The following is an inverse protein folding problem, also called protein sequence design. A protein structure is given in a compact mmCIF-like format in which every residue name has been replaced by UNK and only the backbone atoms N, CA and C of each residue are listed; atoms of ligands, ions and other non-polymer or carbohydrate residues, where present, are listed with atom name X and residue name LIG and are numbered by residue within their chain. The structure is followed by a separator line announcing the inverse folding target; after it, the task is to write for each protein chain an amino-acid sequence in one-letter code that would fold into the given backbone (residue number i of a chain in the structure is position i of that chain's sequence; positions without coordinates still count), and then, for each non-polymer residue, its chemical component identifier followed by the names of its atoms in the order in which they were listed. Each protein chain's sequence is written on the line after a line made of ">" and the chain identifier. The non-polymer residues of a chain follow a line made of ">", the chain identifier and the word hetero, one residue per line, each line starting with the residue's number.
data_IF_957769627386
#
_entry.id   IF_957769627386
#
_cell.length_a   1.000
_cell.length_b   1.000
_cell.length_c   1.000
_cell.angle_alpha   90.00
_cell.angle_beta   90.00
_cell.angle_gamma   90.00
#
_symmetry.space_group_name_H-M   'P 1'
#
loop_
_entity.id
_entity.type
_entity.pdbx_description
1 polymer ?
#
# COMPACT_ATOMS: atom_id res chain seq x y z
N UNK A 1 24.25 -0.42 -22.84
CA UNK A 1 23.40 1.15 -22.93
C UNK A 1 22.27 1.31 -23.15
N UNK A 2 21.39 0.13 -22.15
CA UNK A 2 20.07 0.48 -22.87
C UNK A 2 18.88 0.49 -21.58
N UNK A 3 19.33 0.91 -20.49
CA UNK A 3 18.84 1.11 -19.20
C UNK A 3 18.11 2.84 -18.86
N UNK A 4 19.20 3.59 -19.42
CA UNK A 4 18.42 4.86 -19.49
C UNK A 4 17.63 5.36 -20.05
N UNK A 5 16.62 4.32 -21.12
CA UNK A 5 15.45 4.89 -21.94
C UNK A 5 13.87 5.41 -20.95
N UNK A 6 14.07 4.66 -19.88
CA UNK A 6 13.14 4.17 -19.40
C UNK A 6 12.54 5.49 -17.97
N UNK A 7 13.69 6.12 -18.22
CA UNK A 7 13.85 7.16 -17.41
C UNK A 7 12.84 8.32 -18.04
N UNK A 8 13.15 8.62 -19.03
CA UNK A 8 12.84 10.49 -19.92
C UNK A 8 10.87 10.06 -19.39
N UNK A 9 10.33 8.56 -20.01
CA UNK A 9 9.16 8.80 -20.02
C UNK A 9 7.91 9.15 -18.88
N UNK A 10 8.96 9.33 -17.51
CA UNK A 10 8.48 10.21 -16.24
C UNK A 10 8.45 11.62 -16.62
N UNK A 11 9.11 12.04 -16.95
CA UNK A 11 9.02 13.44 -17.34
C UNK A 11 8.30 14.17 -17.81
N UNK A 12 7.66 13.52 -18.71
CA UNK A 12 5.97 14.08 -20.27
C UNK A 12 4.67 14.14 -19.23
N UNK A 13 4.90 13.80 -18.22
CA UNK A 13 3.70 13.49 -17.40
C UNK A 13 3.18 15.29 -16.59
N UNK A 14 4.34 16.11 -16.60
CA UNK A 14 3.56 17.27 -16.18
C UNK A 14 3.40 18.44 -17.10
N UNK A 15 3.04 18.26 -18.34
CA UNK A 15 2.48 19.20 -19.44
C UNK A 15 0.77 18.95 -19.77
N UNK A 16 0.29 18.06 -18.47
CA UNK A 16 -0.99 17.42 -18.44
C UNK A 16 -1.89 18.60 -17.51
N UNK A 17 -1.25 19.41 -16.90
CA UNK A 17 -1.46 19.99 -15.35
C UNK A 17 -2.76 20.69 -15.18
N UNK A 18 -3.79 20.97 -16.52
CA UNK A 18 -4.43 22.08 -16.69
C UNK A 18 -5.88 21.01 -17.51
N UNK A 19 -6.28 20.31 -17.65
CA UNK A 19 -6.74 19.44 -17.65
C UNK A 19 -7.95 18.23 -16.75
N UNK A 20 -6.70 18.66 -15.44
CA UNK A 20 -7.68 18.09 -14.16
C UNK A 20 -8.56 18.66 -12.78
N UNK A 21 -8.47 19.93 -13.45
CA UNK A 21 -9.49 21.00 -12.31
C UNK A 21 -10.68 19.85 -12.05
N UNK A 22 -11.76 19.67 -12.99
CA UNK A 22 -12.80 18.90 -12.53
C UNK A 22 -12.69 17.77 -11.72
N UNK A 23 -11.67 16.52 -11.93
CA UNK A 23 -11.75 15.61 -11.34
C UNK A 23 -10.65 16.09 -10.24
N UNK A 24 -9.81 16.95 -9.80
CA UNK A 24 -9.89 17.33 -8.16
C UNK A 24 -10.96 17.46 -7.41
N UNK A 25 -11.86 18.19 -7.76
CA UNK A 25 -13.18 18.55 -6.71
C UNK A 25 -13.69 17.24 -6.54
N UNK A 26 -13.93 16.35 -7.22
CA UNK A 26 -14.87 15.01 -6.93
C UNK A 26 -14.02 14.01 -5.73
N UNK A 27 -12.24 14.09 -5.85
CA UNK A 27 -11.39 13.56 -5.19
C UNK A 27 -10.95 14.14 -3.95
N UNK A 28 -11.25 15.40 -3.81
CA UNK A 28 -11.57 15.97 -2.50
C UNK A 28 -12.75 15.97 -1.15
N UNK A 29 -13.44 15.94 -2.11
CA UNK A 29 -14.95 15.44 -1.38
C UNK A 29 -15.61 13.61 -1.02
N UNK A 30 -14.43 13.08 -1.89
CA UNK A 30 -14.38 11.56 -1.35
C UNK A 30 -13.31 11.40 -0.23
N UNK A 31 -12.46 11.89 -0.12
CA UNK A 31 -11.48 11.94 0.77
C UNK A 31 -12.14 12.55 2.46
N UNK A 32 -12.44 13.66 2.14
CA UNK A 32 -13.51 14.17 3.49
C UNK A 32 -14.16 13.27 3.92
N UNK A 33 -15.13 12.79 3.26
CA UNK A 33 -16.44 11.46 3.19
C UNK A 33 -15.58 10.24 4.14
N UNK A 34 -14.73 9.81 3.72
CA UNK A 34 -14.11 8.83 4.08
C UNK A 34 -13.41 8.93 4.96
N UNK A 35 -12.50 9.93 5.35
CA UNK A 35 -11.56 10.19 6.45
C UNK A 35 -13.26 10.61 8.04
N UNK A 36 -14.20 11.47 7.52
CA UNK A 36 -15.46 11.71 8.68
C UNK A 36 -15.79 10.30 8.67
N UNK A 37 -15.72 9.40 7.78
CA UNK A 37 -16.56 7.99 8.24
C UNK A 37 -15.82 7.17 9.37
N UNK A 38 -14.34 7.56 9.10
CA UNK A 38 -13.32 6.71 9.99
C UNK A 38 -13.61 7.22 11.51
N UNK A 39 -13.61 8.52 11.50
CA UNK A 39 -13.67 9.34 13.04
C UNK A 39 -14.87 9.25 13.51
N UNK A 40 -15.98 8.83 12.76
CA UNK A 40 -17.18 8.69 13.84
C UNK A 40 -17.24 7.12 13.74
N UNK A 41 -17.09 6.05 13.08
CA UNK A 41 -16.55 5.08 13.47
C UNK A 41 -15.51 4.88 14.63
N UNK A 42 -14.50 5.28 14.63
CA UNK A 42 -13.15 5.35 15.40
C UNK A 42 -13.38 6.86 16.02
N UNK A 43 -14.12 6.90 17.08
CA UNK A 43 -13.90 8.39 17.83
C UNK A 43 -12.80 8.56 18.85
N UNK A 44 -12.01 8.06 18.93
CA UNK A 44 -10.71 8.26 19.59
C UNK A 44 -9.69 8.78 18.58
N UNK A 45 -10.03 8.60 17.31
CA UNK A 45 -9.06 9.42 16.65
C UNK A 45 -10.01 10.69 16.33
N UNK A 46 -11.27 10.52 16.21
CA UNK A 46 -11.99 12.05 15.99
C UNK A 46 -11.67 13.58 17.45
N UNK A 47 -11.46 13.06 18.46
CA UNK A 47 -11.69 13.42 19.68
C UNK A 47 -10.38 14.11 20.62
N UNK A 48 -10.12 15.12 20.73
CA UNK A 48 -8.54 15.11 21.32
C UNK A 48 -8.48 14.21 22.70
N UNK A 49 -7.72 13.41 23.05
CA UNK A 49 -7.82 12.45 24.15
C UNK A 49 -7.56 12.81 25.64
N UNK A 50 -7.51 13.94 25.37
CA UNK A 50 -7.41 15.13 27.23
C UNK A 50 -8.79 15.51 27.33
N UNK A 51 -9.62 15.91 25.98
CA UNK A 51 -10.45 16.70 26.68
C UNK A 51 -11.91 16.21 26.32
N UNK A 52 -11.60 15.32 25.42
CA UNK A 52 -12.64 14.71 24.65
C UNK A 52 -13.58 15.32 23.74
N UNK A 53 -13.26 16.52 23.25
CA UNK A 53 -13.93 17.46 22.46
C UNK A 53 -13.50 17.01 20.85
N UNK A 54 -14.54 17.47 20.53
CA UNK A 54 -13.95 16.94 18.40
C UNK A 54 -12.95 17.62 18.40
N UNK A 55 -11.92 17.14 17.52
CA UNK A 55 -10.95 18.02 16.66
C UNK A 55 -11.35 18.63 15.57
N UNK A 56 -11.19 19.84 15.12
CA UNK A 56 -11.55 20.73 14.18
C UNK A 56 -11.37 19.90 12.75
N UNK A 57 -12.30 19.42 11.82
CA UNK A 57 -12.41 18.70 10.98
C UNK A 57 -11.60 19.94 9.37
N UNK A 58 -11.11 21.18 10.03
CA UNK A 58 -10.54 22.16 8.84
C UNK A 58 -8.93 22.31 9.37
N UNK A 59 -8.39 21.70 10.18
CA UNK A 59 -6.88 21.58 10.43
C UNK A 59 -6.58 20.80 9.48
N UNK A 60 -5.04 21.64 9.46
CA UNK A 60 -4.47 20.78 8.37
C UNK A 60 -3.94 18.99 7.77
N UNK A 61 -3.59 18.83 9.11
CA UNK A 61 -3.64 17.27 9.61
C UNK A 61 -5.12 16.56 8.95
N UNK A 62 -5.84 16.75 9.05
CA UNK A 62 -6.93 16.34 8.76
C UNK A 62 -7.79 16.12 7.17
N UNK A 63 -6.65 17.76 6.32
CA UNK A 63 -6.63 17.65 5.13
C UNK A 63 -5.95 17.17 4.36
N UNK A 64 -4.69 16.94 5.19
CA UNK A 64 -3.63 15.88 4.42
C UNK A 64 -3.99 14.61 4.27
N UNK A 65 -4.92 13.90 5.20
CA UNK A 65 -5.51 12.53 5.37
C UNK A 65 -6.47 12.67 4.71
N UNK A 66 -7.00 13.26 4.37
CA UNK A 66 -8.33 13.51 3.35
C UNK A 66 -7.90 13.11 1.48
N UNK A 67 -6.65 13.90 1.58
CA UNK A 67 -5.72 14.26 0.52
C UNK A 67 -5.06 12.07 0.17
N UNK A 68 -4.68 11.70 1.24
CA UNK A 68 -4.36 10.18 1.33
C UNK A 68 -6.13 9.46 0.32
N UNK A 69 -7.14 9.62 1.01
CA UNK A 69 -8.08 9.17 1.09
C UNK A 69 -8.60 9.33 -0.53
N UNK A 70 -8.62 10.52 -0.85
CA UNK A 70 -8.73 10.65 -2.20
C UNK A 70 -8.22 10.16 -3.18
N UNK A 71 -7.19 9.18 -3.19
CA UNK A 71 -6.28 8.75 -4.04
C UNK A 71 -5.12 9.48 -5.01
N UNK A 72 -5.28 10.52 -4.15
CA UNK A 72 -4.27 11.80 -5.31
C UNK A 72 -2.80 11.31 -5.50
N UNK A 73 -2.79 10.51 -4.70
CA UNK A 73 -0.81 10.05 -5.30
C UNK A 73 -0.87 8.95 -6.04
N UNK A 74 -2.40 7.60 -6.26
CA UNK A 74 -2.14 6.48 -6.58
C UNK A 74 -3.10 6.12 -7.94
N UNK A 75 -3.88 7.28 -8.13
CA UNK A 75 -5.18 7.68 -9.02
C UNK A 75 -6.26 6.59 -8.75
N UNK A 76 -6.23 5.97 -7.36
CA UNK A 76 -7.27 5.64 -7.09
C UNK A 76 -8.02 5.68 -5.44
N UNK A 77 -9.50 6.01 -5.30
CA UNK A 77 -10.02 6.58 -4.51
C UNK A 77 -9.76 5.15 -3.17
N UNK A 78 -9.26 5.73 -2.10
CA UNK A 78 -9.36 4.85 -0.66
C UNK A 78 -10.41 4.53 0.16
N UNK A 79 -11.45 3.35 0.38
CA UNK A 79 -12.64 3.51 1.24
C UNK A 79 -12.07 3.28 3.01
N UNK A 80 -12.95 3.77 3.60
CA UNK A 80 -13.01 3.41 5.15
C UNK A 80 -13.84 2.30 5.20
N UNK A 81 -13.14 0.85 5.35
CA UNK A 81 -13.96 -0.11 6.06
C UNK A 81 -13.97 -0.61 7.32
N UNK A 82 -15.23 -0.42 8.04
CA UNK A 82 -15.24 -0.35 9.20
C UNK A 82 -15.45 -2.07 10.13
N UNK A 83 -15.48 -3.14 8.76
CA UNK A 83 -14.77 -4.86 8.81
C UNK A 83 -13.72 -4.41 9.61
N UNK A 84 -13.09 -5.29 10.64
CA UNK A 84 -12.16 -5.87 11.43
C UNK A 84 -11.08 -6.49 10.14
N UNK A 85 -10.00 -6.35 10.36
CA UNK A 85 -8.88 -7.13 9.69
C UNK A 85 -8.81 -8.51 9.86
N UNK A 86 -8.94 -9.60 8.43
CA UNK A 86 -9.07 -10.90 8.67
C UNK A 86 -7.73 -11.44 9.18
N UNK A 87 -7.31 -11.13 9.74
CA UNK A 87 -6.31 -12.08 10.35
C UNK A 87 -5.65 -11.51 11.85
N UNK A 88 -4.99 -12.00 12.06
CA UNK A 88 -3.60 -11.22 13.69
C UNK A 88 -3.33 -9.84 13.58
N UNK A 89 -3.86 -9.58 12.45
CA UNK A 89 -3.49 -8.31 12.25
C UNK A 89 -3.89 -6.73 12.75
N UNK A 90 -3.13 -5.63 13.53
CA UNK A 90 -3.95 -5.04 14.37
C UNK A 90 -4.15 -3.95 12.47
N UNK A 91 -4.02 -3.80 11.14
CA UNK A 91 -4.49 -3.03 10.56
C UNK A 91 -4.38 -4.01 8.87
N UNK A 92 -4.91 -3.37 7.90
CA UNK A 92 -4.54 -4.27 6.74
C UNK A 92 -5.38 -3.00 5.53
N UNK A 93 -5.06 -2.79 4.42
CA UNK A 93 -5.62 -2.90 3.07
C UNK A 93 -5.81 -3.68 1.91
N UNK A 94 -7.04 -3.41 1.25
CA UNK A 94 -6.74 -4.14 0.15
C UNK A 94 -6.45 -3.38 -1.12
N UNK A 95 -5.60 -4.23 -1.93
CA UNK A 95 -5.16 -3.03 -2.80
C UNK A 95 -6.27 -3.22 -4.39
N UNK A 96 -6.60 -1.91 -5.13
CA UNK A 96 -8.09 -1.91 -5.96
C UNK A 96 -7.78 -2.99 -6.92
N UNK A 97 -8.83 -3.82 -7.17
CA UNK A 97 -8.59 -4.91 -8.31
C UNK A 97 -10.26 -5.09 -9.37
N UNK A 98 -10.52 -5.11 -10.21
CA UNK A 98 -12.03 -5.46 -11.10
C UNK A 98 -12.75 -5.05 -10.18
N UNK A 99 -12.97 -5.79 -9.60
CA UNK A 99 -14.49 -5.86 -8.34
C UNK A 99 -13.94 -5.37 -7.01
N UNK A 100 -12.83 -5.18 -6.69
CA UNK A 100 -12.65 -4.91 -5.41
C UNK A 100 -12.50 -3.28 -5.05
N UNK A 101 -12.77 -2.78 -4.50
CA UNK A 101 -12.52 -1.40 -3.95
C UNK A 101 -10.79 -1.18 -3.05
N UNK A 102 -10.23 -0.25 -3.00
CA UNK A 102 -8.95 0.28 -2.59
C UNK A 102 -9.45 0.52 -1.05
N UNK A 103 -9.46 -0.28 0.18
CA UNK A 103 -9.81 -0.25 1.57
C UNK A 103 -8.93 -0.35 2.61
N UNK A 104 -8.98 0.41 3.33
CA UNK A 104 -8.45 0.23 4.45
C UNK A 104 -9.33 -0.38 5.54
N UNK A 105 -8.79 -1.08 6.84
CA UNK A 105 -9.33 -1.57 8.00
C UNK A 105 -8.31 -1.44 8.81
N UNK A 106 -8.96 -1.29 10.31
CA UNK A 106 -8.24 -1.12 11.71
C UNK A 106 -8.89 -1.64 12.83
N UNK A 107 -8.27 -2.02 13.87
CA UNK A 107 -8.48 -2.43 14.87
C UNK A 107 -8.09 -1.80 15.88
N UNK A 108 -9.69 -1.20 16.86
CA UNK A 108 -9.76 -0.88 18.23
C UNK A 108 -9.09 -0.65 18.97
N UNK A 109 -8.59 -2.08 18.77
CA UNK A 109 -8.42 -2.95 20.40
C UNK A 109 -7.81 -4.13 20.46
N UNK A 110 -6.65 -4.57 21.34
CA UNK A 110 -5.95 -5.47 21.37
C UNK A 110 -6.26 -6.87 21.51
N UNK A 111 -6.39 -7.83 20.65
CA UNK A 111 -7.49 -8.69 20.35
C UNK A 111 -6.77 -9.99 21.53
N UNK A 112 -5.26 -9.65 21.97
CA UNK A 112 -5.33 -10.18 23.24
C UNK A 112 -5.37 -9.86 24.62
N UNK A 113 -5.37 -8.29 24.61
CA UNK A 113 -5.62 -7.81 25.78
C UNK A 113 -7.61 -7.19 26.34
N UNK A 114 -7.95 -6.50 25.01
CA UNK A 114 -9.02 -6.08 24.81
C UNK A 114 -8.57 -4.61 25.14
N UNK A 115 -7.93 -4.43 25.38
CA UNK A 115 -7.32 -2.80 25.96
C UNK A 115 -7.82 -2.10 24.62
N UNK A 116 -8.24 -1.02 24.62
CA UNK A 116 -8.58 0.53 23.66
C UNK A 116 -6.75 0.88 23.15
N UNK A 117 -6.66 0.73 21.70
CA UNK A 117 -5.48 1.49 21.00
C UNK A 117 -5.09 2.90 21.74
N UNK A 118 -4.09 3.71 21.93
CA UNK A 118 -3.73 4.65 22.11
C UNK A 118 -4.09 5.61 21.03
N UNK A 119 -4.57 6.94 21.18
CA UNK A 119 -5.03 7.70 19.61
C UNK A 119 -4.00 7.99 18.53
N UNK A 120 -2.75 7.71 18.88
CA UNK A 120 -1.08 8.00 18.48
C UNK A 120 -0.83 6.47 17.34
N UNK A 121 -1.09 5.51 18.54
CA UNK A 121 -1.14 4.77 17.29
C UNK A 121 -2.16 4.32 16.59
N UNK A 122 -3.32 4.28 17.01
CA UNK A 122 -4.78 4.00 15.79
C UNK A 122 -4.08 5.12 14.77
N UNK A 123 -4.16 6.04 14.42
CA UNK A 123 -3.33 7.40 13.57
C UNK A 123 -2.08 6.53 13.01
N UNK A 124 -1.10 6.19 13.51
CA UNK A 124 -0.38 5.49 12.84
C UNK A 124 -0.29 4.16 12.32
N UNK A 125 -1.41 3.15 12.27
CA UNK A 125 -1.87 1.99 11.55
C UNK A 125 -2.47 2.51 10.53
N UNK A 126 -3.29 3.45 10.71
CA UNK A 126 -4.10 3.80 9.40
C UNK A 126 -3.65 4.53 8.49
N UNK A 127 -2.51 5.43 9.12
CA UNK A 127 -1.93 6.24 7.91
C UNK A 127 -0.68 5.68 7.37
N UNK A 128 -0.06 4.38 7.86
CA UNK A 128 0.93 3.28 7.26
C UNK A 128 -0.02 2.69 6.25
N UNK A 129 -1.28 2.21 6.09
CA UNK A 129 -2.24 1.02 5.19
C UNK A 129 -2.77 2.35 3.88
N UNK A 130 -3.01 3.77 4.58
CA UNK A 130 -3.26 4.89 3.77
C UNK A 130 -1.72 4.63 2.41
N UNK A 131 -0.78 4.89 3.15
CA UNK A 131 0.73 4.76 2.00
C UNK A 131 0.95 3.40 1.28
N UNK A 132 1.21 2.79 2.06
CA UNK A 132 0.69 0.99 1.34
C UNK A 132 -0.26 0.96 0.45
N UNK A 133 -1.21 1.30 0.48
CA UNK A 133 -2.25 1.29 -0.37
C UNK A 133 -1.91 2.16 -1.86
N UNK A 134 -1.27 3.23 -1.45
CA UNK A 134 -0.72 4.05 -2.49
C UNK A 134 0.07 3.45 -3.38
N UNK A 135 0.95 2.27 -2.76
CA UNK A 135 1.68 1.63 -3.78
C UNK A 135 1.57 0.47 -4.64
N UNK A 136 -0.11 0.15 -4.83
CA UNK A 136 -0.78 -0.92 -5.55
C UNK A 136 0.00 -0.98 -6.54
N UNK A 137 0.52 -0.38 -7.61
CA UNK A 137 0.77 -0.75 -8.94
C UNK A 137 2.21 -1.22 -8.87
N UNK A 138 3.14 -0.71 -8.55
CA UNK A 138 4.06 -1.89 -7.84
C UNK A 138 4.57 -3.20 -6.98
N UNK A 139 3.11 -3.13 -6.43
CA UNK A 139 3.03 -4.07 -6.28
C UNK A 139 2.13 -5.66 -7.02
N UNK A 140 1.26 -4.75 -7.89
CA UNK A 140 1.21 -5.21 -8.76
C UNK A 140 2.04 -6.02 -10.30
N UNK A 141 2.77 -5.04 -10.48
CA UNK A 141 4.02 -5.39 -11.38
C UNK A 141 4.60 -6.40 -11.08
N UNK A 142 5.41 -6.28 -9.83
CA UNK A 142 6.15 -7.28 -9.39
C UNK A 142 5.56 -8.27 -8.74
N UNK A 143 3.99 -8.69 -8.84
CA UNK A 143 3.27 -9.77 -8.63
C UNK A 143 2.98 -10.66 -10.34
N UNK A 144 3.29 -9.66 -11.05
CA UNK A 144 2.91 -9.63 -12.61
C UNK A 144 4.89 -10.67 -13.13
N UNK A 145 5.61 -10.04 -12.69
CA UNK A 145 6.90 -10.24 -13.12
C UNK A 145 7.21 -11.84 -12.10
N UNK A 146 6.68 -11.95 -11.14
CA UNK A 146 7.29 -13.15 -10.99
C UNK A 146 6.14 -14.04 -10.95
N UNK A 147 4.91 -13.83 -11.07
CA UNK A 147 3.76 -14.84 -11.66
C UNK A 147 4.33 -14.82 -13.52
N UNK A 148 5.18 -14.31 -14.05
CA UNK A 148 5.55 -14.64 -15.57
C UNK A 148 7.31 -15.17 -15.07
N UNK A 149 7.86 -15.16 -14.00
CA UNK A 149 8.42 -16.22 -13.84
C UNK A 149 10.01 -15.15 -14.43
N UNK A 150 9.90 -14.33 -14.12
CA UNK A 150 10.72 -13.20 -14.71
C UNK A 150 11.92 -12.36 -13.57
N UNK A 151 11.22 -12.33 -12.20
CA UNK A 151 12.07 -12.21 -11.41
C UNK A 151 12.27 -13.39 -9.97
N UNK A 152 13.37 -14.28 -9.19
CA UNK A 152 13.29 -14.86 -8.28
C UNK A 152 12.82 -15.02 -7.50
N UNK A 153 12.21 -15.76 -6.68
CA UNK A 153 11.73 -16.24 -5.22
C UNK A 153 12.45 -14.93 -4.54
N UNK A 154 13.54 -15.15 -4.21
CA UNK A 154 14.17 -13.95 -3.19
C UNK A 154 13.84 -12.83 -3.58
N UNK A 155 14.23 -12.65 -4.71
CA UNK A 155 14.39 -10.76 -5.22
C UNK A 155 13.10 -10.36 -5.35
N UNK A 156 11.31 -11.30 -5.61
CA UNK A 156 10.57 -10.62 -5.54
C UNK A 156 10.36 -10.77 -3.91
N UNK A 157 10.54 -11.67 -3.09
CA UNK A 157 11.01 -11.21 -1.71
C UNK A 157 11.45 -9.87 -1.47
N UNK A 158 12.31 -9.36 -1.50
CA UNK A 158 13.24 -8.09 -1.71
C UNK A 158 12.64 -7.29 -1.87
N UNK A 159 11.72 -6.97 -3.11
CA UNK A 159 11.57 -5.66 -4.00
C UNK A 159 9.92 -5.89 -3.27
N UNK A 160 9.07 -6.67 -2.79
CA UNK A 160 8.15 -6.51 -2.39
C UNK A 160 8.18 -5.73 -0.75
N UNK A 161 9.23 -6.27 -0.23
CA UNK A 161 9.75 -5.63 1.30
C UNK A 161 10.54 -4.13 0.59
N UNK A 162 10.98 -3.87 0.10
CA UNK A 162 11.06 -2.44 -1.08
C UNK A 162 10.17 -1.65 -1.13
N UNK A 163 8.80 -1.67 -1.84
CA UNK A 163 7.84 -1.26 -1.76
C UNK A 163 7.15 -0.78 -0.30
N UNK A 164 7.08 -2.10 0.91
CA UNK A 164 6.62 -1.40 1.73
C UNK A 164 7.60 -0.26 2.91
N UNK A 165 9.34 -0.61 2.48
CA UNK A 165 9.94 0.21 3.04
C UNK A 165 9.37 1.64 2.78
N UNK A 166 9.27 1.85 1.50
CA UNK A 166 8.68 3.44 0.64
C UNK A 166 7.37 3.46 1.30
N UNK A 167 6.53 2.69 1.91
CA UNK A 167 5.37 3.36 2.46
C UNK A 167 5.76 3.48 3.98
N UNK A 168 6.80 3.13 4.49
CA UNK A 168 7.46 3.37 6.02
C UNK A 168 7.85 4.81 6.01
N UNK A 169 9.04 4.76 4.79
CA UNK A 169 9.62 6.33 4.52
C UNK A 169 8.40 7.55 4.46
N UNK A 170 7.48 7.09 3.81
CA UNK A 170 6.67 8.30 3.54
C UNK A 170 5.84 8.25 4.69
N UNK A 171 5.26 7.44 5.41
CA UNK A 171 4.75 7.82 6.72
C UNK A 171 5.53 8.21 8.15
N UNK A 172 7.29 7.88 7.94
CA UNK A 172 7.92 8.79 8.78
C UNK A 172 8.14 10.55 8.12
N UNK A 173 8.03 10.60 6.80
CA UNK A 173 7.79 11.89 6.26
C UNK A 173 6.56 12.94 6.76
N UNK A 174 5.22 12.06 7.01
CA UNK A 174 4.08 12.45 6.90
C UNK A 174 4.07 12.60 8.92
N UNK A 175 4.50 11.84 9.15
CA UNK A 175 5.06 12.46 11.06
C UNK A 175 5.66 13.27 11.46
N UNK A 176 6.95 13.87 10.35
CA UNK A 176 7.41 15.18 10.64
C UNK A 176 6.88 16.51 10.26
N UNK A 177 6.13 16.22 9.33
CA UNK A 177 5.68 17.12 8.28
C UNK A 177 4.60 17.53 8.79
N UNK A 178 3.38 16.89 9.09
CA UNK A 178 1.84 16.78 9.66
C UNK A 178 1.74 16.20 10.89
N UNK A 179 1.70 15.29 11.51
CA UNK A 179 1.40 14.86 12.77
C UNK A 179 2.10 15.38 13.71
N UNK A 180 3.50 15.50 13.75
CA UNK A 180 4.32 16.01 15.18
C UNK A 180 3.14 17.85 15.40
N UNK A 181 3.18 18.80 13.92
CA UNK A 181 3.10 20.19 14.54
C UNK A 181 1.56 20.08 14.51
N UNK A 182 0.78 19.22 13.87
CA UNK A 182 -0.95 18.61 14.76
C UNK A 182 -0.59 18.72 16.32
N UNK A 183 -0.13 17.95 16.82
CA UNK A 183 0.19 17.45 18.08
C UNK A 183 0.92 18.59 18.80
N UNK A 184 1.50 18.88 18.82
CA UNK A 184 2.33 20.53 19.38
C UNK A 184 0.73 21.49 19.20
N UNK A 185 0.44 21.85 18.47
CA UNK A 185 -0.96 22.61 18.46
C UNK A 185 -1.88 22.05 18.77
N UNK A 186 -2.23 20.84 19.65
CA UNK A 186 -3.54 20.18 20.41
C UNK A 186 -2.69 20.09 21.70
N UNK A 187 -1.52 20.01 22.13
CA UNK A 187 -1.05 19.79 23.29
C UNK A 187 -0.64 18.34 23.23
N UNK A 188 -0.87 17.60 22.49
CA UNK A 188 -0.84 15.64 22.50
C UNK A 188 0.85 15.34 22.43
N UNK A 189 1.05 14.33 23.23
CA UNK A 189 2.53 14.25 23.58
C UNK A 189 2.93 12.97 22.53
N UNK A 190 3.16 13.03 21.72
CA UNK A 190 3.59 11.91 20.64
C UNK A 190 5.11 11.48 20.73
N UNK A 191 5.13 9.96 20.34
CA UNK A 191 6.28 8.90 20.74
C UNK A 191 6.43 8.76 18.98
N UNK A 192 8.15 9.11 18.53
CA UNK A 192 8.42 8.72 17.51
C UNK A 192 8.42 6.81 16.91
N UNK A 193 8.60 6.20 18.25
CA UNK A 193 8.23 5.00 17.90
C UNK A 193 7.16 4.25 17.50
N UNK A 194 5.92 5.12 17.32
CA UNK A 194 4.83 4.73 16.58
C UNK A 194 5.29 4.73 14.91
N UNK A 195 5.84 6.09 14.57
CA UNK A 195 5.55 6.00 13.29
C UNK A 195 7.16 5.70 12.44
N UNK A 196 8.05 6.14 13.47
CA UNK A 196 9.66 5.48 12.53
C UNK A 196 10.09 4.29 12.63
N UNK A 197 9.60 3.40 12.01
CA UNK A 197 10.46 2.15 11.86
C UNK A 197 11.54 1.66 11.54
N UNK A 198 11.67 2.30 10.53
CA UNK A 198 12.95 2.48 9.56
C UNK A 198 14.42 2.88 10.36
N UNK A 199 14.24 3.70 11.64
CA UNK A 199 15.01 4.13 12.46
C UNK A 199 16.28 5.03 11.51
N UNK A 200 15.64 5.52 10.29
CA UNK A 200 16.39 6.04 9.49
C UNK A 200 17.61 5.76 8.74
N UNK A 201 17.75 4.30 8.75
CA UNK A 201 18.45 3.52 8.08
C UNK A 201 17.99 3.18 6.52
N UNK A 202 19.40 2.92 6.02
CA UNK A 202 19.17 2.39 4.40
C UNK A 202 17.86 1.63 4.21
N UNK A 203 17.79 1.29 3.05
CA UNK A 203 16.41 -0.34 2.82
C UNK A 203 17.58 -1.06 2.89
N UNK A 204 18.89 -1.41 2.43
CA UNK A 204 20.08 -2.26 2.50
C UNK A 204 20.27 -2.44 3.93
N UNK A 205 20.43 -1.23 4.75
CA UNK A 205 21.32 -1.95 6.31
C UNK A 205 19.65 -2.15 7.24
N UNK A 206 18.58 -1.78 6.76
CA UNK A 206 17.31 -2.11 7.62
C UNK A 206 17.00 -3.08 7.13
N UNK A 207 16.84 -3.70 5.46
CA UNK A 207 16.73 -5.00 4.86
C UNK A 207 17.15 -6.47 5.90
N UNK A 208 18.44 -5.82 5.74
CA UNK A 208 19.81 -6.68 6.54
C UNK A 208 19.45 -6.89 7.81
N UNK A 209 18.38 -6.35 8.52
CA UNK A 209 17.97 -6.43 10.25
C UNK A 209 16.56 -7.10 10.06
N UNK A 210 16.00 -7.41 9.10
CA UNK A 210 15.17 -8.34 8.96
C UNK A 210 15.55 -10.12 9.50
N UNK A 211 14.87 -10.58 10.44
CA UNK A 211 15.20 -12.33 10.29
C UNK A 211 14.98 -13.20 9.28
N UNK A 212 15.98 -14.11 8.72
CA UNK A 212 16.26 -14.72 7.85
C UNK A 212 14.59 -15.66 7.69
N UNK A 213 13.97 -15.70 8.91
CA UNK A 213 12.62 -16.55 8.76
C UNK A 213 11.37 -15.61 8.41
N UNK A 214 11.34 -14.42 8.41
CA UNK A 214 10.93 -13.24 7.65
C UNK A 214 10.23 -12.13 8.27
N UNK A 215 9.70 -11.17 8.05
CA UNK A 215 8.87 -10.26 8.19
C UNK A 215 8.89 -10.03 9.41
N UNK A 216 9.54 -8.69 10.26
CA UNK A 216 9.39 -8.35 11.62
C UNK A 216 7.78 -8.50 12.64
N UNK A 217 7.00 -8.55 11.55
CA UNK A 217 5.68 -8.23 12.49
C UNK A 217 5.46 -10.61 12.37
N UNK A 218 5.05 -10.83 13.71
CA UNK A 218 4.51 -12.31 13.16
C UNK A 218 3.36 -12.55 12.52
N UNK A 219 2.30 -11.77 12.25
CA UNK A 219 1.22 -12.07 11.72
C UNK A 219 1.71 -12.04 9.78
N UNK A 220 2.61 -11.54 9.78
CA UNK A 220 2.88 -10.99 7.96
C UNK A 220 4.40 -12.51 7.94
N UNK A 221 5.28 -13.02 8.92
CA UNK A 221 5.93 -14.21 8.87
C UNK A 221 5.39 -15.25 7.90
N UNK A 222 3.54 -15.72 8.80
CA UNK A 222 3.21 -16.55 8.07
C UNK A 222 2.93 -16.35 6.16
N UNK A 223 2.64 -14.84 6.29
CA UNK A 223 2.29 -14.78 4.36
C UNK A 223 3.17 -15.06 3.76
N UNK A 224 4.81 -14.17 4.38
CA UNK A 224 6.20 -14.51 3.87
C UNK A 224 6.63 -15.78 3.68
N UNK A 225 6.45 -16.58 4.51
CA UNK A 225 6.88 -18.58 4.43
C UNK A 225 5.54 -18.58 3.27
N UNK A 226 4.21 -18.46 3.10
CA UNK A 226 3.12 -18.53 2.68
C UNK A 226 4.08 -18.24 1.26
N UNK A 227 4.47 -16.90 0.66
CA UNK A 227 5.16 -16.46 -0.69
C UNK A 227 6.43 -17.18 -0.78
N UNK A 228 6.78 -17.47 0.51
CA UNK A 228 8.44 -18.44 -0.62
C UNK A 228 7.48 -19.88 -0.54
N UNK A 229 6.84 -20.05 -0.03
CA UNK A 229 6.09 -21.60 -0.59
C UNK A 229 5.16 -22.31 -1.64
N UNK A 230 4.38 -20.56 -1.83
CA UNK A 230 3.47 -20.73 -3.21
C UNK A 230 4.54 -19.80 -4.38
N UNK A 231 5.87 -19.62 -3.85
CA UNK A 231 7.11 -19.40 -4.70
C UNK A 231 7.43 -20.57 -5.84
N UNK A 232 7.40 -21.97 -4.94
CA UNK A 232 6.94 -23.36 -5.85
C UNK A 232 5.83 -23.26 -6.73
N UNK A 233 4.95 -22.68 -6.85
CA UNK A 233 3.52 -22.63 -7.82
C UNK A 233 3.90 -21.69 -9.60
N UNK A 234 5.20 -20.96 -9.15
CA UNK A 234 5.81 -19.91 -10.08
C UNK A 234 6.72 -20.96 -11.17
N UNK A 235 7.10 -21.86 -10.69
CA UNK A 235 7.00 -22.51 -12.03
C UNK A 235 6.37 -23.73 -12.62
N UNK A 236 5.41 -23.83 -12.61
CA UNK A 236 4.11 -24.82 -12.91
C UNK A 236 3.55 -24.28 -14.07
N UNK A 237 3.28 -24.46 -15.36
CA UNK A 237 2.90 -24.56 -16.59
C UNK A 237 1.11 -23.96 -15.88
N UNK A 238 0.46 -22.85 -15.80
CA UNK A 238 -0.78 -22.81 -15.78
C UNK A 238 -1.78 -22.93 -17.56
N UNK A 239 -2.81 -23.73 -17.09
CA UNK A 239 -3.50 -23.43 -17.75
C UNK A 239 -4.08 -22.60 -18.38
N UNK A 240 -4.79 -22.44 -19.55
CA UNK A 240 -5.92 -20.75 -20.59
C UNK A 240 -6.56 -20.48 -19.34
N UNK A 241 -7.31 -21.06 -18.45
CA UNK A 241 -8.49 -21.10 -17.78
C UNK A 241 -7.71 -20.53 -16.40
N UNK A 242 -6.55 -20.86 -16.01
CA UNK A 242 -6.12 -20.24 -14.83
C UNK A 242 -5.42 -18.63 -14.80
N UNK A 243 -5.07 -19.04 -16.08
CA UNK A 243 -4.32 -17.40 -16.87
C UNK A 243 -5.52 -16.51 -16.84
N UNK A 244 -6.84 -16.70 -17.29
CA UNK A 244 -7.84 -15.56 -17.75
C UNK A 244 -8.34 -15.52 -16.21
N UNK A 245 -8.55 -16.69 -15.39
CA UNK A 245 -9.06 -16.22 -13.60
C UNK A 245 -8.08 -15.38 -13.31
N UNK A 246 -6.78 -15.70 -13.39
CA UNK A 246 -6.06 -14.82 -12.35
C UNK A 246 -5.61 -12.82 -13.16
N UNK A 247 -6.21 -12.69 -14.52
CA UNK A 247 -6.19 -11.42 -15.25
C UNK A 247 -7.20 -11.26 -14.59
N UNK A 248 -8.94 -11.39 -14.70
CA UNK A 248 -10.04 -11.78 -14.12
C UNK A 248 -9.78 -10.87 -12.46
N UNK A 249 -9.46 -11.38 -11.77
CA UNK A 249 -9.25 -11.78 -10.72
C UNK A 249 -8.44 -10.57 -9.94
N UNK A 250 -7.21 -10.34 -10.81
CA UNK A 250 -6.11 -9.03 -10.10
C UNK A 250 -6.08 -8.28 -11.16
N UNK A 251 -6.20 -8.31 -12.23
CA UNK A 251 -6.52 -6.68 -13.28
C UNK A 251 -8.24 -6.57 -13.09
N UNK A 252 -8.39 -5.09 -12.74
CA UNK A 252 -9.28 -4.53 -13.38
C UNK A 252 -8.68 -4.34 -14.93
N UNK A 253 -9.82 -4.39 -15.89
CA UNK A 253 -9.47 -4.14 -17.24
C UNK A 253 -9.03 -2.61 -17.59
N UNK A 254 -9.53 -1.71 -16.48
CA UNK A 254 -9.97 -0.29 -16.57
C UNK A 254 -8.80 0.17 -15.67
N UNK A 255 -8.19 -0.13 -15.16
CA UNK A 255 -6.87 0.42 -14.08
C UNK A 255 -5.50 -0.05 -14.43
N UNK A 256 -5.04 -1.05 -14.72
CA UNK A 256 -3.86 -1.72 -15.31
C UNK A 256 -3.61 -0.88 -16.52
N UNK A 257 -2.30 -0.03 -16.38
CA UNK A 257 -2.35 0.53 -17.62
C UNK A 257 -2.22 -0.29 -18.47
N UNK A 258 -3.06 0.10 -20.11
CA UNK A 258 -3.16 -0.71 -21.04
C UNK A 258 -1.66 -1.53 -21.78
N UNK A 259 -0.79 -0.92 -21.50
CA UNK A 259 0.80 -0.85 -21.21
C UNK A 259 0.92 -2.27 -20.77
N UNK A 260 0.73 -2.75 -19.42
CA UNK A 260 0.95 -3.89 -18.40
C UNK A 260 -0.06 -5.04 -19.57
N UNK A 261 -1.05 -5.23 -19.45
CA UNK A 261 -2.28 -6.23 -19.95
C UNK A 261 -1.58 -6.68 -21.29
N UNK A 262 -0.86 -5.38 -22.34
CA UNK A 262 -0.77 -5.63 -23.44
C UNK A 262 0.39 -6.41 -23.73
N UNK A 263 1.76 -6.02 -22.68
CA UNK A 263 2.99 -7.05 -21.73
C UNK A 263 2.53 -8.43 -22.04
N UNK A 264 1.51 -8.36 -20.65
CA UNK A 264 1.23 -9.73 -20.62
C UNK A 264 0.46 -10.94 -21.38
N UNK A 265 -0.10 -9.96 -22.28
CA UNK A 265 -0.75 -10.54 -23.42
C UNK A 265 0.14 -10.83 -24.46
N UNK A 266 1.58 -9.95 -24.74
CA UNK A 266 2.63 -10.23 -25.72
C UNK A 266 3.66 -11.36 -25.09
N UNK A 267 3.55 -11.47 -23.90
CA UNK A 267 4.37 -12.65 -22.96
C UNK A 267 4.37 -14.19 -23.03
N UNK A 268 2.58 -13.58 -23.22
CA UNK A 268 1.76 -15.57 -23.03
C UNK A 268 2.09 -15.73 -24.77
N UNK A 269 1.63 -15.09 -25.53
CA UNK A 269 1.96 -15.27 -26.61
C UNK A 269 3.21 -16.00 -27.19
N UNK A 270 4.32 -15.51 -26.98
CA UNK A 270 6.09 -15.63 -27.17
C UNK A 270 5.58 -17.37 -25.90
N UNK A 271 5.27 -17.15 -24.52
CA UNK A 271 5.59 -18.47 -23.75
C UNK A 271 4.47 -19.50 -24.52
N UNK A 272 3.39 -19.65 -25.47
CA UNK A 272 2.80 -20.48 -26.04
C UNK A 272 2.65 -21.01 -27.14
N UNK A 273 4.11 -19.97 -27.78
CA UNK A 273 4.90 -20.49 -29.16
C UNK A 273 6.53 -21.10 -28.68
N UNK A 274 6.25 -21.88 -27.71
CA UNK A 274 7.54 -22.52 -27.48
C UNK A 274 8.70 -21.80 -27.65
N UNK A 275 8.97 -20.36 -27.60
CA UNK A 275 9.88 -19.75 -27.01
C UNK A 275 10.27 -19.84 -25.69
N UNK A 276 11.01 -20.53 -25.09
CA UNK A 276 11.92 -20.81 -24.17
C UNK A 276 11.93 -19.27 -23.91
N UNK A 277 11.24 -18.76 -22.56
CA UNK A 277 11.77 -17.88 -22.34
C UNK A 277 12.81 -18.39 -21.00
N UNK A 278 13.99 -18.21 -20.86
CA UNK A 278 15.08 -18.53 -20.54
C UNK A 278 14.70 -17.93 -18.91
N UNK A 279 14.46 -18.99 -17.92
CA UNK A 279 14.48 -18.50 -16.19
C UNK A 279 15.32 -17.97 -16.12
N UNK A 280 15.54 -16.75 -15.29
CA UNK A 280 16.19 -15.92 -14.97
C UNK A 280 16.55 -16.48 -13.40
N UNK A 281 17.88 -17.31 -13.65
CA UNK A 281 19.23 -17.83 -13.08
C UNK A 281 19.20 -19.75 -12.93
N UNK A 282 19.06 -19.84 -13.88
CA UNK A 282 19.74 -21.42 -14.52
C UNK A 282 21.92 -21.09 -14.64
#
# INVERSE_FOLDING_TARGET
>A
MRAWFFIVLVLAAFENAFAELPKQRKTESHGRRQLNRMVSDIPQMGKDPFTGEWLSADDPFFTSVAVLFSGAASGVPVFWDSVLPRGPEDANHTSPRAKELATIRIRRRDPATGEEYSFGYLWSLALYELHNVQEWEAFSELSIMAWLGRVSRDDYVREVVRVEYGALKALEDFYKVSWVPFCERIDVPTSRYLWVKTGGLSFEDWFAMLPEDGYYLPGYRANYASMRAKGMKFLQVFTEDEWEFFLRQNFDPWAVGSALQAEAARLRRERLQGQVIPAVGE
#
